data_IF_348260153957
#
_entry.id   IF_348260153957
#
_cell.length_a   1.000
_cell.length_b   1.000
_cell.length_c   1.000
_cell.angle_alpha   90.00
_cell.angle_beta   90.00
_cell.angle_gamma   90.00
#
_symmetry.space_group_name_H-M   'P 1'
#
loop_
_entity.id
_entity.type
_entity.pdbx_description
1 polymer ?
#
# COMPACT_ATOMS: atom_id res chain seq x y z
N UNK A 1 20.16 24.40 1.98
CA UNK A 1 19.70 23.76 3.18
C UNK A 1 18.45 23.49 2.56
N UNK A 2 17.92 22.13 2.30
CA UNK A 2 16.78 21.66 2.19
C UNK A 2 16.08 21.62 3.79
N UNK A 3 15.39 22.70 3.93
CA UNK A 3 14.21 22.73 4.95
C UNK A 3 13.28 21.30 4.90
N UNK A 4 13.59 20.63 6.22
CA UNK A 4 12.60 19.42 6.35
C UNK A 4 11.16 19.10 5.34
N UNK A 5 10.76 18.42 4.48
CA UNK A 5 9.95 18.32 3.88
C UNK A 5 8.68 17.92 4.21
N UNK A 6 7.92 19.20 4.86
CA UNK A 6 6.41 19.65 5.54
C UNK A 6 5.77 18.94 4.51
N UNK A 7 4.96 17.98 4.59
CA UNK A 7 3.77 17.60 3.97
C UNK A 7 2.82 18.34 3.61
N UNK A 8 3.19 18.52 2.02
CA UNK A 8 2.42 19.50 0.84
C UNK A 8 0.55 19.08 1.78
N UNK A 9 -0.28 20.08 2.40
CA UNK A 9 -1.51 19.66 2.64
C UNK A 9 -2.28 19.00 1.75
N UNK A 10 -3.41 18.25 2.02
CA UNK A 10 -4.22 17.91 0.52
C UNK A 10 -5.66 18.17 1.04
N UNK A 11 -5.91 18.83 -0.28
CA UNK A 11 -6.68 20.18 -0.74
C UNK A 11 -7.82 19.68 -1.79
N UNK A 12 -9.27 20.32 -1.73
CA UNK A 12 -10.00 19.70 -2.73
C UNK A 12 -9.49 19.77 -4.30
N UNK A 13 -8.68 21.16 -4.18
CA UNK A 13 -7.35 21.51 -5.76
C UNK A 13 -6.29 20.53 -5.85
N UNK A 14 -6.26 19.65 -5.11
CA UNK A 14 -4.84 18.66 -5.69
C UNK A 14 -4.83 17.43 -5.07
N UNK A 15 -6.25 16.94 -4.26
CA UNK A 15 -6.61 15.56 -4.23
C UNK A 15 -6.89 14.57 -5.27
N UNK A 16 -7.36 15.28 -6.79
CA UNK A 16 -7.35 14.45 -7.73
C UNK A 16 -5.81 13.95 -8.30
N UNK A 17 -5.10 15.13 -8.32
CA UNK A 17 -3.92 14.86 -9.08
C UNK A 17 -3.01 13.99 -8.19
N UNK A 18 -3.18 14.11 -6.86
CA UNK A 18 -2.83 13.25 -5.80
C UNK A 18 -3.18 11.65 -5.88
N UNK A 19 -3.76 11.60 -6.04
CA UNK A 19 -5.02 10.33 -6.00
C UNK A 19 -4.46 9.81 -7.38
N UNK A 20 -4.37 10.32 -8.42
CA UNK A 20 -4.19 9.97 -9.53
C UNK A 20 -2.62 9.39 -9.79
N UNK A 21 -1.89 9.88 -9.40
CA UNK A 21 -0.19 9.57 -9.21
C UNK A 21 -0.35 8.14 -8.05
N UNK A 22 -0.87 8.19 -7.23
CA UNK A 22 -0.69 7.25 -6.31
C UNK A 22 -1.86 5.86 -6.64
N UNK A 23 -3.00 6.07 -7.57
CA UNK A 23 -3.74 4.90 -8.16
C UNK A 23 -2.82 4.30 -9.36
N UNK A 24 -2.03 5.01 -9.94
CA UNK A 24 -0.92 4.72 -11.38
C UNK A 24 0.13 3.77 -10.49
N UNK A 25 0.86 4.29 -9.17
CA UNK A 25 1.82 3.64 -8.53
C UNK A 25 1.15 2.63 -7.81
N UNK A 26 0.36 2.15 -7.22
CA UNK A 26 -0.33 1.15 -6.79
C UNK A 26 -0.49 0.03 -7.68
N UNK A 27 -1.81 0.48 -8.96
CA UNK A 27 -1.87 -0.52 -10.20
C UNK A 27 -0.71 -0.83 -10.88
N UNK A 28 0.66 -0.28 -10.98
CA UNK A 28 1.54 -1.19 -11.22
C UNK A 28 2.47 -1.67 -10.18
N UNK A 29 2.79 -1.27 -9.10
CA UNK A 29 3.56 -2.20 -7.92
C UNK A 29 2.19 -3.45 -7.67
N UNK A 30 1.20 -3.30 -7.89
CA UNK A 30 -0.17 -5.05 -7.96
C UNK A 30 0.79 -5.76 -8.88
N UNK A 31 1.32 -5.34 -9.77
CA UNK A 31 1.52 -6.42 -11.11
C UNK A 31 2.54 -6.99 -10.38
N UNK A 32 3.48 -6.58 -9.54
CA UNK A 32 4.87 -7.42 -8.98
C UNK A 32 4.41 -8.42 -8.06
N UNK A 33 3.56 -8.79 -7.58
CA UNK A 33 2.79 -9.88 -6.28
C UNK A 33 1.82 -10.54 -7.50
N UNK A 34 1.72 -11.89 -6.97
CA UNK A 34 0.89 -12.69 -7.48
C UNK A 34 -0.65 -12.47 -6.95
N UNK A 35 -1.07 -11.55 -6.08
CA UNK A 35 -2.75 -11.15 -5.86
C UNK A 35 -3.03 -9.79 -5.69
N UNK A 36 -3.82 -9.75 -5.93
CA UNK A 36 -4.69 -7.85 -6.14
C UNK A 36 -4.89 -7.50 -4.76
N UNK A 37 -4.21 -7.93 -3.67
CA UNK A 37 -4.07 -7.09 -2.26
C UNK A 37 -2.26 -6.75 -2.42
N UNK A 38 -2.40 -5.38 -1.78
CA UNK A 38 -1.38 -4.62 -1.34
C UNK A 38 -1.07 -3.77 0.01
N UNK A 39 0.20 -4.17 0.80
CA UNK A 39 0.26 -3.27 1.60
C UNK A 39 1.10 -2.19 1.30
N UNK A 40 0.76 -1.38 1.65
CA UNK A 40 1.84 0.09 1.79
C UNK A 40 1.90 0.22 3.27
N UNK A 41 3.68 0.47 3.22
CA UNK A 41 3.98 1.21 4.54
C UNK A 41 3.89 2.76 4.77
N UNK A 42 3.74 3.52 5.81
CA UNK A 42 3.35 4.47 5.51
C UNK A 42 4.48 4.89 6.74
N UNK A 43 5.72 5.48 6.18
CA UNK A 43 6.48 5.58 7.58
C UNK A 43 7.85 5.06 7.54
N UNK A 44 8.86 5.95 8.15
CA UNK A 44 10.33 5.62 7.87
C UNK A 44 10.82 6.11 9.50
N UNK A 45 11.93 5.58 9.71
CA UNK A 45 12.69 6.22 11.05
C UNK A 45 12.06 7.43 11.85
N UNK A 46 11.66 7.29 12.68
CA UNK A 46 11.14 9.01 13.96
C UNK A 46 10.16 9.61 12.65
N UNK A 47 9.18 8.77 12.37
CA UNK A 47 8.35 9.41 11.27
C UNK A 47 6.98 10.14 12.13
N UNK A 48 7.04 9.46 13.26
CA UNK A 48 5.88 10.25 14.24
C UNK A 48 6.08 11.13 15.19
N UNK A 49 7.24 11.27 15.78
CA UNK A 49 7.69 11.75 16.85
C UNK A 49 7.45 13.02 16.86
N UNK A 50 6.83 14.14 15.64
CA UNK A 50 6.76 15.41 15.70
C UNK A 50 5.04 15.41 16.58
N UNK A 51 4.56 15.72 16.72
CA UNK A 51 3.21 15.93 17.77
C UNK A 51 1.97 15.92 16.37
N UNK A 52 2.07 16.80 15.48
CA UNK A 52 1.32 17.15 14.31
C UNK A 52 1.22 15.76 13.30
N UNK A 53 2.37 15.33 12.75
CA UNK A 53 2.65 14.48 11.89
C UNK A 53 2.19 13.20 11.81
N UNK A 54 1.65 12.16 12.88
CA UNK A 54 0.25 11.29 12.77
C UNK A 54 -1.18 12.36 12.84
N UNK A 55 -1.18 13.32 13.00
CA UNK A 55 -3.05 13.54 12.35
C UNK A 55 -2.59 14.44 11.16
N UNK A 56 -1.89 15.03 10.50
CA UNK A 56 -1.19 15.24 9.26
C UNK A 56 -1.28 14.15 8.25
N UNK A 57 -0.61 13.12 8.59
CA UNK A 57 -0.86 11.84 7.83
C UNK A 57 -2.12 11.13 7.66
N UNK A 58 -2.67 11.22 8.67
CA UNK A 58 -4.10 10.58 8.96
C UNK A 58 -4.99 11.23 8.07
N UNK A 59 -4.99 12.35 8.09
CA UNK A 59 -5.79 13.26 7.77
C UNK A 59 -5.86 13.51 5.99
N UNK A 60 -4.29 13.74 5.53
CA UNK A 60 -4.13 13.42 3.71
C UNK A 60 -4.05 12.28 3.60
N UNK A 61 -3.94 10.99 4.13
CA UNK A 61 -3.89 9.74 3.26
C UNK A 61 -5.33 9.70 3.39
N UNK A 62 -6.17 10.15 4.36
CA UNK A 62 -7.90 9.47 4.55
C UNK A 62 -8.65 10.25 3.39
N UNK A 63 -8.33 11.35 2.91
CA UNK A 63 -8.68 12.75 2.20
C UNK A 63 -8.41 11.67 0.35
N UNK A 64 -7.34 10.96 0.62
CA UNK A 64 -6.72 10.37 -1.03
C UNK A 64 -7.05 9.58 -0.87
N UNK A 65 -7.48 9.00 -0.08
CA UNK A 65 -8.29 7.11 -0.10
C UNK A 65 -10.28 7.42 -0.10
N UNK A 66 -10.19 8.45 0.70
CA UNK A 66 -11.85 9.17 -0.14
C UNK A 66 -12.09 8.95 -1.59
N UNK A 67 -10.97 10.02 -2.18
CA UNK A 67 -11.68 10.28 -3.41
C UNK A 67 -11.02 8.70 -4.68
N UNK A 68 -9.90 8.26 -3.88
CA UNK A 68 -10.09 7.01 -4.87
C UNK A 68 -10.95 5.83 -4.25
N UNK A 69 -11.53 5.94 -3.51
CA UNK A 69 -12.98 4.94 -3.33
C UNK A 69 -14.18 5.36 -3.62
N UNK A 70 -14.02 6.35 -3.77
CA UNK A 70 -15.79 7.16 -4.40
C UNK A 70 -14.88 6.90 -6.42
N UNK A 71 -13.93 6.02 -6.70
CA UNK A 71 -13.80 6.05 -8.19
C UNK A 71 -14.28 4.82 -8.61
N UNK A 72 -15.60 4.52 -8.90
CA UNK A 72 -15.86 2.98 -9.10
C UNK A 72 -15.19 2.55 -10.25
N UNK A 73 -15.04 3.09 -11.63
CA UNK A 73 -13.82 3.27 -12.67
C UNK A 73 -13.05 2.76 -12.73
N UNK A 74 -11.95 2.57 -11.24
CA UNK A 74 -10.82 2.75 -10.79
C UNK A 74 -10.49 1.23 -10.22
N UNK A 75 -11.54 0.70 -9.94
CA UNK A 75 -11.50 -0.70 -9.23
C UNK A 75 -10.39 -1.08 -8.07
N UNK A 76 -10.81 0.02 -7.32
CA UNK A 76 -8.97 -0.11 -6.06
C UNK A 76 -10.03 0.15 -4.62
N UNK A 77 -9.98 -0.28 -3.81
CA UNK A 77 -10.50 -0.28 -2.51
C UNK A 77 -8.98 -0.17 -1.48
N UNK A 78 -8.76 1.16 -1.11
CA UNK A 78 -7.93 1.43 0.04
C UNK A 78 -8.44 1.87 1.25
N UNK A 79 -7.94 1.30 2.38
CA UNK A 79 -8.13 1.66 3.80
C UNK A 79 -7.01 1.33 4.69
N UNK A 80 -6.54 2.54 5.77
CA UNK A 80 -5.96 1.74 6.65
C UNK A 80 -6.10 0.47 7.04
N UNK A 81 -4.97 -0.20 7.60
CA UNK A 81 -5.25 -1.17 8.36
C UNK A 81 -3.40 -1.78 8.86
N UNK A 82 -3.51 -3.37 9.39
CA UNK A 82 -2.38 -3.56 10.20
C UNK A 82 -1.92 -4.93 8.86
N UNK A 83 -0.40 -4.81 9.65
CA UNK A 83 -0.34 -5.90 8.72
C UNK A 83 -0.71 -7.38 8.67
N UNK A 84 -1.52 -7.82 10.33
CA UNK A 84 -2.31 -8.65 10.67
C UNK A 84 -3.39 -8.56 9.02
N UNK A 85 -4.61 -7.34 8.86
CA UNK A 85 -5.15 -7.38 7.95
C UNK A 85 -5.04 -7.56 6.65
N UNK A 86 -3.87 -7.66 6.47
CA UNK A 86 -2.96 -7.71 5.24
C UNK A 86 -2.67 -9.33 4.63
N UNK A 87 -2.13 -9.98 5.94
CA UNK A 87 -1.89 -11.28 5.91
C UNK A 87 -3.44 -12.11 5.85
N UNK A 88 -4.43 -11.53 6.82
CA UNK A 88 -5.46 -12.19 6.70
C UNK A 88 -6.32 -12.13 5.61
N UNK A 89 -5.92 -11.26 4.74
CA UNK A 89 -6.78 -11.22 3.54
C UNK A 89 -6.22 -11.87 2.65
N UNK A 90 -4.97 -11.94 2.30
CA UNK A 90 -4.17 -12.75 1.54
C UNK A 90 -4.42 -14.33 2.06
N UNK A 91 -4.36 -14.79 2.88
CA UNK A 91 -4.56 -16.03 3.14
C UNK A 91 -6.50 -16.24 2.81
N UNK A 92 -6.73 -15.23 2.75
CA UNK A 92 -8.67 -15.38 2.11
C UNK A 92 -8.48 -15.64 0.58
N UNK A 93 -7.33 -15.36 -0.04
CA UNK A 93 -7.36 -15.45 -1.61
C UNK A 93 -6.71 -16.51 -2.19
N UNK A 94 -5.30 -17.02 -1.49
CA UNK A 94 -5.08 -18.19 -1.36
C UNK A 94 -5.68 -19.54 -0.74
N UNK A 95 -6.38 -19.45 0.36
CA UNK A 95 -7.72 -20.64 0.42
C UNK A 95 -8.62 -20.66 -0.49
N UNK A 96 -8.84 -19.83 -1.63
CA UNK A 96 -9.73 -20.01 -2.64
C UNK A 96 -9.04 -20.63 -3.77
N UNK A 97 -7.63 -19.75 -3.81
CA UNK A 97 -7.09 -20.42 -5.20
C UNK A 97 -6.52 -21.76 -4.73
N UNK A 98 -6.20 -22.51 -4.08
CA UNK A 98 -5.92 -23.89 -3.56
C UNK A 98 -6.93 -24.32 -3.67
N UNK A 99 -8.29 -24.23 -3.20
CA UNK A 99 -9.60 -25.30 -3.58
C UNK A 99 -10.32 -25.35 -5.13
N UNK A 100 -9.58 -24.47 -6.22
CA UNK A 100 -9.89 -24.32 -7.20
C UNK A 100 -8.77 -24.97 -8.39
N UNK A 101 -9.05 -24.96 -9.82
CA UNK A 101 -8.52 -25.67 -10.88
C UNK A 101 -7.50 -24.84 -11.25
N UNK A 102 -6.72 -23.89 -10.51
CA UNK A 102 -5.56 -22.97 -10.76
C UNK A 102 -4.34 -22.98 -9.84
N UNK A 103 -4.13 -24.34 -9.44
CA UNK A 103 -3.58 -24.33 -8.20
C UNK A 103 -2.03 -23.65 -8.39
N UNK A 104 -1.29 -23.76 -9.47
CA UNK A 104 -0.22 -22.99 -10.21
C UNK A 104 -0.12 -21.62 -9.77
N UNK A 105 -1.09 -20.70 -9.61
CA UNK A 105 -1.18 -19.45 -9.16
C UNK A 105 -0.73 -19.13 -7.40
N UNK A 106 -0.66 -20.30 -6.68
CA UNK A 106 -0.87 -20.08 -5.08
C UNK A 106 0.65 -19.82 -4.86
N UNK A 107 1.21 -19.79 -3.57
CA UNK A 107 2.50 -19.34 -3.02
C UNK A 107 3.23 -20.05 -3.69
N UNK A 108 4.19 -19.81 -4.29
CA UNK A 108 5.73 -20.70 -4.59
C UNK A 108 6.03 -21.13 -3.30
N UNK A 109 6.73 -22.54 -3.25
CA UNK A 109 7.50 -23.07 -1.92
C UNK A 109 9.09 -22.43 -3.01
N UNK A 110 9.95 -22.19 -1.16
CA UNK A 110 11.39 -21.33 -1.82
C UNK A 110 12.10 -22.24 -0.27
N UNK A 111 13.50 -22.58 -1.03
CA UNK A 111 14.35 -23.07 0.66
C UNK A 111 15.54 -22.54 0.23
N UNK A 112 16.22 -21.99 0.94
CA UNK A 112 17.88 -21.57 0.76
C UNK A 112 17.69 -20.59 2.37
N UNK A 113 18.61 -19.91 1.73
CA UNK A 113 18.87 -18.49 3.17
C UNK A 113 18.96 -16.91 1.82
N UNK A 114 18.95 -16.35 2.42
CA UNK A 114 19.42 -14.66 2.12
C UNK A 114 20.61 -14.07 2.82
N UNK A 115 21.81 -15.25 2.44
CA UNK A 115 23.52 -14.76 2.82
C UNK A 115 24.25 -14.96 1.70
N UNK A 116 24.92 -13.94 1.98
CA UNK A 116 25.28 -12.73 2.38
C UNK A 116 24.62 -11.54 1.74
N UNK A 117 24.10 -10.82 2.37
CA UNK A 117 23.87 -8.96 1.93
C UNK A 117 24.95 -8.42 1.28
N UNK A 118 24.86 -8.23 0.66
CA UNK A 118 26.03 -7.45 -0.33
C UNK A 118 25.93 -5.72 0.55
N UNK A 119 27.06 -5.49 1.11
CA UNK A 119 27.45 -4.39 1.85
C UNK A 119 27.83 -3.38 0.45
N UNK A 120 27.29 -2.63 0.02
CA UNK A 120 28.02 -1.44 -0.88
C UNK A 120 28.83 -0.40 0.09
#
# INVERSE_FOLDING_TARGET
>A
MMTSSEAVPVTDANVKGLAEKLYKAYRFTSRLYGYDNLVIFIGEDASYDLANAFRDTHSNNGKIMQYINARSDWKMNIKFGTVSDYFDSIRKVESKLRNTKMPEKAFPVLSGDFFSLLRF
#
